data_IF_529568020290
#
_entry.id   IF_529568020290
#
_cell.length_a   1.000
_cell.length_b   1.000
_cell.length_c   1.000
_cell.angle_alpha   90.00
_cell.angle_beta   90.00
_cell.angle_gamma   90.00
#
_symmetry.space_group_name_H-M   'P 1'
#
loop_
_entity.id
_entity.type
_entity.pdbx_description
1 polymer ?
#
# COMPACT_ATOMS: atom_id res chain seq x y z
N UNK A 1 -28.36 -6.26 -8.77
CA UNK A 1 -26.74 -7.07 -8.74
C UNK A 1 -26.25 -5.78 -8.30
N UNK A 2 -25.47 -5.76 -7.27
CA UNK A 2 -24.45 -5.10 -6.75
C UNK A 2 -22.93 -5.23 -7.77
N UNK A 3 -23.52 -5.42 -9.28
CA UNK A 3 -22.06 -5.78 -10.15
C UNK A 3 -22.15 -4.81 -10.42
N UNK A 4 -20.73 -4.04 -10.37
CA UNK A 4 -19.57 -3.17 -11.29
C UNK A 4 -19.92 -2.82 -12.62
N UNK A 5 -20.76 -4.10 -13.02
CA UNK A 5 -20.72 -4.01 -14.90
C UNK A 5 -22.04 -2.86 -15.42
N UNK A 6 -21.02 -1.89 -15.52
CA UNK A 6 -22.03 -0.95 -16.66
C UNK A 6 -21.95 -1.57 -18.06
N UNK A 7 -23.35 -2.83 -17.75
CA UNK A 7 -23.70 -3.53 -18.90
C UNK A 7 -24.10 -2.74 -20.78
N UNK A 8 -23.88 -1.16 -20.06
CA UNK A 8 -24.64 -0.21 -21.55
C UNK A 8 -24.43 0.47 -21.81
N UNK A 9 -22.55 0.57 -21.92
CA UNK A 9 -21.51 1.66 -22.80
C UNK A 9 -20.98 0.75 -23.39
N UNK A 10 -21.16 0.00 -24.46
CA UNK A 10 -20.18 -0.58 -25.26
C UNK A 10 -19.79 0.43 -25.93
N UNK A 11 -19.00 1.99 -25.22
CA UNK A 11 -18.41 2.56 -26.73
C UNK A 11 -17.46 2.17 -27.19
N UNK A 12 -17.58 2.33 -29.13
CA UNK A 12 -16.68 1.94 -30.22
C UNK A 12 -15.13 2.52 -29.09
N UNK A 13 -14.74 1.76 -28.75
CA UNK A 13 -12.96 2.11 -28.25
C UNK A 13 -11.91 1.96 -29.06
N UNK A 14 -11.63 3.47 -29.32
CA UNK A 14 -10.03 3.08 -29.86
C UNK A 14 -8.85 2.45 -29.16
N UNK A 15 -7.92 1.85 -29.74
CA UNK A 15 -7.19 1.46 -29.18
C UNK A 15 -6.09 2.86 -28.62
N UNK A 16 -6.04 3.39 -29.31
CA UNK A 16 -5.92 5.36 -28.11
C UNK A 16 -5.98 5.58 -27.40
N UNK A 17 -7.52 5.30 -27.49
CA UNK A 17 -8.57 5.80 -26.49
C UNK A 17 -7.73 4.63 -24.97
N UNK A 18 -7.97 3.61 -25.06
CA UNK A 18 -8.18 3.03 -23.58
C UNK A 18 -6.37 2.72 -23.58
N UNK A 19 -5.37 3.23 -24.60
CA UNK A 19 -4.33 3.33 -23.60
C UNK A 19 -4.27 5.11 -23.27
N UNK A 20 -4.68 5.94 -23.60
CA UNK A 20 -4.86 6.81 -22.81
C UNK A 20 -5.28 6.70 -21.16
N UNK A 21 -6.47 6.34 -21.49
CA UNK A 21 -7.32 5.86 -20.23
C UNK A 21 -6.22 4.96 -19.09
N UNK A 22 -5.83 3.82 -19.74
CA UNK A 22 -4.88 3.15 -18.84
C UNK A 22 -3.91 4.00 -18.35
N UNK A 23 -3.05 4.73 -19.56
CA UNK A 23 -1.57 5.64 -18.48
C UNK A 23 -2.45 6.71 -17.72
N UNK A 24 -3.20 7.34 -17.83
CA UNK A 24 -4.12 8.39 -16.83
C UNK A 24 -3.91 7.57 -15.43
N UNK A 25 -4.75 6.25 -14.97
CA UNK A 25 -4.94 5.42 -14.07
C UNK A 25 -3.58 5.58 -13.26
N UNK A 26 -2.31 5.04 -14.28
CA UNK A 26 -1.11 4.41 -13.79
C UNK A 26 -0.30 5.66 -13.32
N UNK A 27 -0.58 7.08 -13.38
CA UNK A 27 0.00 7.84 -12.84
C UNK A 27 -0.53 8.04 -11.81
N UNK A 28 -1.59 7.71 -11.33
CA UNK A 28 -2.35 7.96 -10.19
C UNK A 28 -2.23 6.58 -9.08
N UNK A 29 -2.12 5.13 -9.55
CA UNK A 29 -1.16 4.29 -9.09
C UNK A 29 -0.39 4.72 -9.59
N UNK A 30 0.56 5.13 -9.42
CA UNK A 30 2.12 4.80 -9.30
C UNK A 30 2.61 3.92 -9.61
N UNK A 31 3.12 3.73 -11.17
CA UNK A 31 4.16 2.60 -11.47
C UNK A 31 5.67 2.94 -11.13
N UNK A 32 6.38 2.43 -11.62
CA UNK A 32 7.92 3.25 -11.82
C UNK A 32 8.24 4.26 -12.70
N UNK A 33 9.14 5.05 -12.73
CA UNK A 33 9.34 6.15 -13.36
C UNK A 33 8.13 7.64 -13.01
N UNK A 34 7.07 6.86 -12.97
CA UNK A 34 5.63 8.21 -12.75
C UNK A 34 5.39 8.31 -11.17
N UNK A 35 6.13 7.62 -10.08
CA UNK A 35 6.51 7.38 -8.80
C UNK A 35 6.65 9.13 -8.02
N UNK A 36 7.61 9.59 -8.25
CA UNK A 36 8.29 10.87 -7.88
C UNK A 36 7.17 11.70 -7.30
N UNK A 37 6.33 11.92 -7.70
CA UNK A 37 5.22 12.78 -7.44
C UNK A 37 4.59 12.70 -5.59
N UNK A 38 4.84 11.35 -5.53
CA UNK A 38 3.75 10.81 -4.30
C UNK A 38 4.77 10.65 -3.02
N UNK A 39 5.89 10.86 -2.38
CA UNK A 39 7.09 11.16 -1.87
C UNK A 39 6.71 12.41 -1.29
N UNK A 40 6.77 12.83 -2.67
CA UNK A 40 7.07 15.03 -2.51
C UNK A 40 5.57 15.17 -2.08
N UNK A 41 4.63 14.65 -2.35
CA UNK A 41 2.97 15.33 -2.07
C UNK A 41 3.13 14.85 -0.36
N UNK A 42 3.60 13.63 0.38
CA UNK A 42 3.02 12.76 1.32
C UNK A 42 3.79 13.76 2.43
N UNK A 43 5.07 14.00 1.82
CA UNK A 43 6.04 14.77 2.69
C UNK A 43 5.24 16.48 2.83
N UNK A 44 5.07 17.32 2.15
CA UNK A 44 4.51 18.03 2.37
C UNK A 44 2.90 18.54 2.54
N UNK A 45 2.82 17.51 2.76
CA UNK A 45 1.23 17.74 3.33
C UNK A 45 0.96 17.56 4.58
N UNK A 46 0.28 18.23 5.08
CA UNK A 46 -0.50 18.10 7.13
C UNK A 46 -1.10 16.38 6.80
N UNK A 47 -0.86 16.41 7.84
CA UNK A 47 -1.30 14.31 8.95
C UNK A 47 -2.84 14.32 7.89
N UNK A 48 -3.59 14.96 7.81
CA UNK A 48 -4.79 14.74 7.21
C UNK A 48 -4.94 14.76 5.77
N UNK A 49 -3.72 15.47 4.63
CA UNK A 49 -3.75 15.61 3.93
C UNK A 49 -3.03 14.09 3.34
N UNK A 50 -2.34 13.47 3.96
CA UNK A 50 -1.20 12.21 4.15
C UNK A 50 -2.12 11.10 4.17
N UNK A 51 -3.00 11.14 5.23
CA UNK A 51 -4.27 10.21 5.38
C UNK A 51 -5.17 9.90 4.35
N UNK A 52 -5.60 11.08 3.50
CA UNK A 52 -7.03 10.77 2.32
C UNK A 52 -5.96 10.41 1.23
N UNK A 53 -4.63 11.58 0.83
CA UNK A 53 -4.16 11.28 -0.22
C UNK A 53 -3.82 9.28 -0.33
N UNK A 54 -3.27 9.11 1.24
CA UNK A 54 -2.91 8.05 1.72
C UNK A 54 -4.15 6.58 1.27
N UNK A 55 -5.01 6.54 1.67
CA UNK A 55 -6.31 5.80 1.37
C UNK A 55 -7.07 5.96 0.64
N UNK A 56 -7.49 6.84 -0.21
CA UNK A 56 -8.37 7.27 -0.89
C UNK A 56 -7.22 7.49 -2.54
N UNK A 57 -7.04 8.46 -2.53
CA UNK A 57 -6.38 8.96 -4.11
C UNK A 57 -5.72 8.34 -4.59
N UNK A 58 -5.05 7.79 -4.01
CA UNK A 58 -4.30 6.17 -4.98
C UNK A 58 -4.69 5.13 -4.84
N UNK A 59 -6.00 4.93 -4.11
CA UNK A 59 -6.81 3.70 -4.27
C UNK A 59 -8.15 4.05 -5.61
N UNK A 60 -8.74 5.47 -5.79
CA UNK A 60 -8.90 5.59 -6.77
C UNK A 60 -8.47 5.06 -8.51
N UNK A 61 -6.92 5.43 -8.17
CA UNK A 61 -6.11 4.87 -9.46
C UNK A 61 -6.63 3.22 -10.08
N UNK A 62 -6.37 2.47 -8.46
CA UNK A 62 -6.55 0.75 -8.71
C UNK A 62 -7.88 0.57 -8.91
N UNK A 63 -8.93 1.53 -8.51
CA UNK A 63 -10.38 1.35 -8.86
C UNK A 63 -10.63 1.86 -10.07
N UNK A 64 -10.16 3.03 -10.85
CA UNK A 64 -10.11 3.74 -11.83
C UNK A 64 -9.68 2.28 -13.01
N UNK A 65 -8.76 1.62 -13.42
CA UNK A 65 -8.26 0.67 -13.70
C UNK A 65 -9.38 -0.67 -13.80
N UNK A 66 -9.90 -0.68 -12.53
CA UNK A 66 -10.60 -1.81 -12.26
C UNK A 66 -11.74 -1.71 -13.46
N UNK A 67 -12.20 -0.58 -13.79
CA UNK A 67 -13.39 0.10 -14.41
C UNK A 67 -12.55 0.21 -15.93
N UNK A 68 -12.03 0.54 -16.23
CA UNK A 68 -11.52 0.76 -17.63
C UNK A 68 -11.65 -0.71 -18.19
N UNK A 69 -11.14 -1.55 -17.61
CA UNK A 69 -10.78 -3.26 -17.66
C UNK A 69 -11.96 -3.49 -18.18
N UNK A 70 -13.08 -3.06 -17.81
CA UNK A 70 -14.51 -3.93 -18.14
C UNK A 70 -14.68 -3.51 -19.97
N UNK A 71 -14.48 -2.58 -20.49
CA UNK A 71 -14.21 -1.85 -21.35
C UNK A 71 -13.24 -2.15 -22.51
N UNK A 72 -12.07 -1.89 -21.79
CA UNK A 72 -10.92 -2.60 -22.91
C UNK A 72 -10.06 -3.80 -22.19
N UNK A 73 -11.00 -4.72 -22.08
CA UNK A 73 -10.36 -5.86 -22.13
C UNK A 73 -10.17 -6.31 -23.03
N UNK A 74 -10.04 -6.63 -24.65
CA UNK A 74 -9.23 -7.21 -25.86
C UNK A 74 -7.77 -6.44 -25.67
N UNK A 75 -7.86 -5.15 -25.40
CA UNK A 75 -6.61 -4.00 -26.06
C UNK A 75 -5.90 -4.62 -24.43
N UNK A 76 -6.25 -4.68 -23.00
CA UNK A 76 -5.38 -4.65 -22.08
C UNK A 76 -4.87 -6.24 -21.96
N UNK A 77 -5.51 -7.10 -22.24
CA UNK A 77 -5.18 -8.20 -22.50
C UNK A 77 -4.00 -9.04 -23.29
N UNK A 78 -4.10 -7.91 -24.95
CA UNK A 78 -3.02 -8.27 -25.36
C UNK A 78 -1.65 -7.37 -25.46
N UNK A 79 -1.54 -6.18 -23.99
CA UNK A 79 -0.66 -5.32 -23.88
C UNK A 79 -0.34 -5.97 -22.19
N UNK A 80 -1.44 -6.86 -21.56
CA UNK A 80 -1.13 -7.27 -20.23
C UNK A 80 0.90 -7.16 -19.57
N UNK A 81 1.65 -8.36 -20.97
CA UNK A 81 2.78 -8.47 -20.57
C UNK A 81 3.67 -7.59 -19.99
N UNK A 82 3.59 -6.76 -20.78
CA UNK A 82 4.46 -4.88 -20.69
C UNK A 82 3.82 -4.59 -19.07
N UNK A 83 3.22 -4.57 -18.69
CA UNK A 83 2.33 -3.72 -17.48
C UNK A 83 2.63 -4.67 -16.57
N UNK A 84 2.55 -5.73 -16.45
CA UNK A 84 2.79 -6.84 -15.38
C UNK A 84 4.21 -7.07 -15.22
N UNK A 85 5.37 -7.02 -16.26
CA UNK A 85 6.61 -6.45 -15.94
C UNK A 85 7.21 -5.03 -14.99
N UNK A 86 6.77 -4.78 -15.91
CA UNK A 86 6.29 -2.80 -15.25
C UNK A 86 6.25 -2.94 -13.67
N UNK A 87 5.57 -3.68 -13.35
CA UNK A 87 4.75 -3.44 -12.09
C UNK A 87 5.46 -4.27 -11.22
N UNK A 88 5.76 -5.29 -11.69
CA UNK A 88 6.55 -6.37 -10.43
C UNK A 88 8.18 -6.03 -10.56
N UNK A 89 8.66 -5.27 -11.41
CA UNK A 89 10.34 -5.16 -11.03
C UNK A 89 10.10 -3.53 -10.74
N UNK A 90 8.89 -2.84 -10.43
CA UNK A 90 9.19 -1.62 -9.67
C UNK A 90 8.87 -2.10 -8.33
N UNK A 91 7.68 -2.74 -8.24
CA UNK A 91 7.55 -3.08 -6.38
C UNK A 91 8.68 -4.21 -5.83
N UNK A 92 9.71 -4.61 -6.59
CA UNK A 92 10.77 -4.77 -6.25
C UNK A 92 12.15 -3.85 -6.10
N UNK A 93 12.24 -2.77 -6.98
CA UNK A 93 13.21 -1.53 -7.07
C UNK A 93 12.25 -0.78 -5.78
N UNK A 94 11.30 -0.20 -6.10
CA UNK A 94 10.85 0.23 -4.70
C UNK A 94 11.05 -0.43 -3.46
N UNK A 95 10.89 -1.65 -3.27
CA UNK A 95 11.12 -2.33 -1.97
C UNK A 95 12.39 -2.34 -1.42
N UNK A 96 13.72 -2.17 -2.27
CA UNK A 96 15.17 -2.03 -2.17
C UNK A 96 15.25 -0.45 -1.78
N UNK A 97 14.34 0.50 -2.43
CA UNK A 97 14.85 1.96 -2.23
C UNK A 97 14.02 2.68 -0.55
N UNK A 98 12.90 1.36 0.18
CA UNK A 98 12.37 1.64 0.96
C UNK A 98 13.88 1.94 2.46
N UNK A 99 14.35 0.77 2.20
CA UNK A 99 15.45 0.36 2.91
C UNK A 99 16.41 1.45 2.96
N UNK A 100 16.98 2.38 1.81
CA UNK A 100 17.83 3.50 2.41
C UNK A 100 17.19 4.85 2.19
N UNK A 101 15.50 4.93 3.19
CA UNK A 101 14.92 6.11 2.99
C UNK A 101 15.02 6.51 4.96
N UNK A 102 15.87 7.73 4.99
CA UNK A 102 15.69 7.67 6.27
C UNK A 102 14.53 8.55 6.90
N UNK A 103 13.82 9.28 6.01
CA UNK A 103 12.76 9.72 6.57
C UNK A 103 11.43 8.72 6.60
N UNK A 104 10.71 8.84 7.79
CA UNK A 104 9.69 7.99 8.01
C UNK A 104 8.50 8.39 7.15
N UNK A 105 8.04 9.51 6.71
CA UNK A 105 6.93 9.62 6.07
C UNK A 105 7.71 9.25 4.65
N UNK A 106 8.39 9.14 4.06
CA UNK A 106 8.74 8.37 2.65
C UNK A 106 9.01 7.70 2.72
N UNK A 107 9.60 7.07 3.66
CA UNK A 107 9.46 5.48 3.56
C UNK A 107 8.19 4.53 3.50
N UNK A 108 7.09 5.41 4.24
CA UNK A 108 5.79 5.12 4.63
C UNK A 108 4.95 5.62 3.19
N UNK A 109 5.18 6.42 1.79
CA UNK A 109 5.29 6.71 0.78
C UNK A 109 5.69 6.29 0.04
N UNK A 110 6.92 5.09 -0.01
CA UNK A 110 7.64 4.44 -1.11
C UNK A 110 7.29 2.85 -1.15
N UNK A 111 6.46 2.62 0.27
CA UNK A 111 5.91 1.12 0.24
C UNK A 111 4.47 1.25 -0.06
N UNK A 112 3.76 2.44 -0.10
CA UNK A 112 3.00 2.49 -0.62
C UNK A 112 2.80 2.45 -2.08
N UNK A 113 3.77 2.92 -2.85
CA UNK A 113 4.10 2.81 -4.18
C UNK A 113 4.69 0.88 -4.55
N UNK A 114 5.11 0.42 -3.56
CA UNK A 114 5.30 -1.06 -3.77
C UNK A 114 3.81 -1.95 -3.36
N UNK A 115 3.36 -1.53 -2.51
CA UNK A 115 1.88 -2.79 -2.52
C UNK A 115 1.15 -2.17 -3.63
N UNK A 116 1.05 -1.01 -4.12
CA UNK A 116 -0.01 -0.47 -5.40
C UNK A 116 0.78 -1.04 -7.11
N UNK A 117 2.01 -1.41 -6.60
CA UNK A 117 2.84 -2.05 -8.09
C UNK A 117 2.10 -3.30 -7.85
N UNK A 118 1.73 -3.80 -6.87
CA UNK A 118 1.56 -5.77 -6.65
C UNK A 118 -0.45 -5.55 -7.47
N UNK A 119 -0.57 -4.73 -6.77
CA UNK A 119 -2.14 -4.45 -7.52
C UNK A 119 -2.57 -4.01 -8.81
N UNK A 120 -1.79 -3.46 -9.13
CA UNK A 120 -1.86 -3.26 -11.10
C UNK A 120 -1.57 -4.10 -11.49
N UNK A 121 -0.46 -5.13 -11.27
CA UNK A 121 -0.22 -6.18 -11.84
C UNK A 121 -1.35 -7.42 -11.41
N UNK A 122 -1.70 -7.73 -10.22
CA UNK A 122 -3.20 -8.11 -9.50
C UNK A 122 -4.21 -8.04 -10.96
N UNK A 123 -4.59 -7.12 -11.11
CA UNK A 123 -5.78 -5.92 -12.54
C UNK A 123 -5.00 -6.37 -13.71
N UNK A 124 -3.79 -6.39 -14.11
CA UNK A 124 -3.38 -6.98 -15.50
C UNK A 124 -3.25 -8.26 -15.93
N UNK A 125 -3.18 -9.42 -14.93
CA UNK A 125 -3.46 -10.61 -14.96
C UNK A 125 -4.58 -10.82 -15.17
N UNK A 126 -5.48 -9.88 -15.54
CA UNK A 126 -6.43 -10.30 -16.55
C UNK A 126 -7.43 -11.85 -15.75
N UNK A 127 -7.11 -12.10 -14.51
CA UNK A 127 -8.00 -13.49 -13.82
C UNK A 127 -8.78 -12.93 -12.73
N UNK A 128 -10.25 -13.49 -12.92
CA UNK A 128 -10.66 -13.27 -11.39
C UNK A 128 -9.81 -13.28 -10.08
N UNK A 129 -9.20 -14.09 -9.51
CA UNK A 129 -8.19 -13.98 -8.22
C UNK A 129 -7.63 -12.88 -8.26
N UNK A 130 -6.84 -12.62 -9.71
CA UNK A 130 -6.23 -10.96 -9.40
C UNK A 130 -7.00 -10.60 -9.48
N UNK A 131 -8.15 -10.31 -9.91
CA UNK A 131 -9.38 -9.17 -9.52
C UNK A 131 -9.92 -8.85 -8.12
N UNK A 132 -10.14 -9.99 -7.57
CA UNK A 132 -10.75 -10.02 -5.84
C UNK A 132 -9.65 -9.84 -4.89
N UNK A 133 -8.36 -10.36 -5.37
CA UNK A 133 -7.06 -9.92 -4.54
C UNK A 133 -6.36 -8.26 -4.55
N UNK A 134 -6.46 -7.70 -5.76
CA UNK A 134 -6.41 -6.75 -6.08
C UNK A 134 -7.42 -5.11 -5.35
N UNK A 135 -8.80 -6.06 -5.27
CA UNK A 135 -9.67 -4.93 -4.41
C UNK A 135 -9.24 -5.09 -3.24
N UNK A 136 -9.17 -6.25 -2.56
CA UNK A 136 -8.96 -6.55 -1.16
C UNK A 136 -7.60 -5.92 -1.00
N UNK A 137 -6.63 -6.09 -1.01
CA UNK A 137 -5.45 -5.17 -1.16
C UNK A 137 -5.02 -3.62 -1.50
N UNK A 138 -6.54 -3.09 -1.57
CA UNK A 138 -6.56 -1.61 -2.10
C UNK A 138 -7.43 -1.58 -0.52
N UNK A 139 -7.87 -1.92 -0.32
CA UNK A 139 -8.66 -2.04 0.70
C UNK A 139 -8.02 -1.84 2.08
N UNK A 140 -7.28 -2.95 2.15
CA UNK A 140 -6.55 -3.70 3.62
C UNK A 140 -5.40 -2.26 3.65
N UNK A 141 -4.65 -1.92 2.70
CA UNK A 141 -3.33 -1.41 2.49
C UNK A 141 -3.78 0.78 2.80
N UNK A 142 -5.15 0.47 2.21
CA UNK A 142 -5.74 1.75 3.01
C UNK A 142 -5.67 2.47 4.37
N UNK A 143 -6.74 1.49 4.83
CA UNK A 143 -6.36 1.41 6.21
C UNK A 143 -4.65 1.12 7.09
N UNK A 144 -3.70 0.40 6.68
CA UNK A 144 -2.93 0.36 6.78
C UNK A 144 -1.87 1.90 6.84
N UNK A 145 -1.70 1.74 5.22
CA UNK A 145 -1.18 3.34 5.23
C UNK A 145 -1.27 4.43 5.71
N UNK A 146 -2.88 4.64 6.51
CA UNK A 146 -2.89 5.61 6.74
C UNK A 146 -2.70 5.81 8.48
N UNK A 147 -2.97 4.38 8.72
CA UNK A 147 -2.63 4.43 10.34
C UNK A 147 -0.64 4.63 10.44
N UNK A 148 -0.07 4.10 9.55
CA UNK A 148 1.03 4.12 9.82
C UNK A 148 1.08 5.69 9.81
N UNK A 149 1.14 6.72 8.76
CA UNK A 149 1.02 8.03 8.66
C UNK A 149 0.83 8.80 9.99
N UNK A 150 -0.61 8.44 10.72
CA UNK A 150 -1.05 8.51 11.77
C UNK A 150 0.06 8.30 13.06
N UNK A 151 0.73 7.47 13.28
CA UNK A 151 2.00 7.32 13.70
C UNK A 151 3.02 7.25 13.88
N UNK A 152 3.37 7.99 12.54
CA UNK A 152 4.53 8.97 11.98
C UNK A 152 4.31 10.27 12.37
N UNK A 153 2.90 10.83 12.40
CA UNK A 153 2.73 12.26 12.98
C UNK A 153 3.28 11.97 14.23
N UNK A 154 2.02 11.14 15.09
CA UNK A 154 2.27 10.80 16.85
C UNK A 154 3.79 11.21 17.32
N UNK A 155 4.69 10.57 16.66
CA UNK A 155 6.33 10.72 16.45
C UNK A 155 6.68 12.33 16.48
N UNK A 156 6.37 12.57 15.16
CA UNK A 156 6.54 14.08 14.47
C UNK A 156 6.35 15.26 15.51
N UNK A 157 4.99 15.22 16.26
CA UNK A 157 4.13 16.04 17.33
C UNK A 157 4.96 15.98 18.70
N UNK A 158 5.70 14.64 18.91
CA UNK A 158 6.75 14.47 20.42
C UNK A 158 7.96 15.30 19.76
N UNK A 159 8.49 14.66 18.69
CA UNK A 159 10.26 14.98 18.34
C UNK A 159 10.72 16.23 17.59
N UNK A 160 9.36 16.39 16.65
CA UNK A 160 9.26 17.67 15.56
C UNK A 160 10.46 17.30 14.39
N UNK A 161 10.69 16.44 14.25
CA UNK A 161 11.51 15.68 12.93
C UNK A 161 10.88 14.28 12.44
N UNK A 162 11.75 14.08 11.16
CA UNK A 162 10.59 13.19 10.60
C UNK A 162 11.87 11.95 10.18
N UNK A 163 13.11 12.22 10.80
CA UNK A 163 13.98 11.31 10.50
C UNK A 163 14.10 9.92 11.36
N UNK A 164 14.34 8.68 11.06
CA UNK A 164 14.50 7.55 11.59
C UNK A 164 15.70 7.43 12.96
N UNK A 165 16.85 8.50 12.60
CA UNK A 165 17.93 8.18 13.06
C UNK A 165 17.69 9.19 14.35
N UNK A 166 16.43 10.44 14.54
CA UNK A 166 16.71 11.41 15.62
C UNK A 166 15.38 10.55 16.62
N UNK A 167 14.28 9.62 15.77
CA UNK A 167 13.24 8.66 16.63
C UNK A 167 13.53 7.67 17.26
N UNK A 168 14.51 7.32 17.19
CA UNK A 168 15.24 5.59 18.04
C UNK A 168 14.78 6.07 19.24
N UNK A 169 14.72 4.05 19.89
CA UNK A 169 14.66 4.08 20.74
C UNK A 169 13.47 4.04 21.90
N UNK A 170 12.07 4.12 20.92
CA UNK A 170 10.73 5.06 21.79
C UNK A 170 9.98 3.49 22.38
N UNK A 171 10.53 2.31 22.16
CA UNK A 171 9.85 1.81 23.02
C UNK A 171 10.40 1.96 24.80
N UNK A 172 11.43 2.68 24.89
CA UNK A 172 11.82 3.07 26.09
C UNK A 172 10.95 4.02 26.80
N UNK A 173 10.05 4.71 26.13
CA UNK A 173 9.22 6.44 26.69
C UNK A 173 7.91 5.57 26.31
N UNK A 174 7.46 5.16 25.18
CA UNK A 174 6.02 5.07 25.02
C UNK A 174 5.62 3.78 24.27
N UNK A 175 5.76 2.45 25.03
CA UNK A 175 5.59 1.48 24.85
C UNK A 175 4.19 0.72 24.92
N UNK A 176 3.32 1.82 24.32
CA UNK A 176 1.95 1.47 24.36
C UNK A 176 1.99 1.94 22.64
N UNK A 177 2.24 3.19 22.07
CA UNK A 177 2.34 2.99 21.05
C UNK A 177 3.65 2.19 20.16
N UNK A 178 4.54 1.66 20.80
CA UNK A 178 5.40 0.79 20.13
C UNK A 178 4.87 -0.73 19.60
N UNK A 179 3.49 -0.71 20.51
CA UNK A 179 2.95 -2.00 20.20
C UNK A 179 2.37 -1.78 19.16
N UNK A 180 1.57 -0.71 18.90
CA UNK A 180 0.67 -0.40 17.68
C UNK A 180 1.69 -0.27 16.59
N UNK A 181 2.78 0.29 16.50
CA UNK A 181 3.94 0.18 15.40
C UNK A 181 4.18 -1.58 15.11
N UNK A 182 4.13 -2.01 15.81
CA UNK A 182 4.86 -3.82 15.78
C UNK A 182 3.22 -4.23 14.64
N UNK A 183 1.87 -3.78 15.68
CA UNK A 183 0.87 -4.46 14.91
C UNK A 183 0.45 -3.93 13.62
N UNK A 184 0.63 -2.76 13.05
CA UNK A 184 0.53 -1.95 11.91
C UNK A 184 1.79 -2.17 10.89
N UNK A 185 2.79 -2.67 11.51
CA UNK A 185 3.95 -2.77 10.72
C UNK A 185 3.94 -4.63 10.28
N UNK A 186 3.58 -5.10 11.09
CA UNK A 186 3.07 -6.70 11.03
C UNK A 186 2.02 -6.68 9.98
N UNK A 187 0.80 -5.82 10.15
CA UNK A 187 -0.02 -6.11 9.22
C UNK A 187 0.37 -5.47 7.36
N UNK A 188 1.19 -4.41 7.38
CA UNK A 188 2.26 -4.05 6.11
C UNK A 188 3.25 -4.95 6.12
N UNK A 189 3.68 -5.96 6.79
CA UNK A 189 3.92 -7.50 6.17
C UNK A 189 3.62 -8.28 5.35
N UNK A 190 2.42 -8.01 5.52
CA UNK A 190 0.97 -9.10 5.06
C UNK A 190 1.41 -9.80 6.45
N UNK A 191 1.22 -10.07 7.61
CA UNK A 191 1.26 -11.33 8.53
C UNK A 191 0.01 -11.55 8.48
N UNK A 192 -0.23 -12.97 9.12
CA UNK A 192 -2.41 -13.36 9.82
C UNK A 192 -2.41 -12.71 10.93
N UNK A 193 -3.62 -12.37 11.21
CA UNK A 193 -4.86 -12.40 10.18
C UNK A 193 -5.39 -11.54 9.51
N UNK A 194 -4.06 -10.75 8.70
CA UNK A 194 -5.26 -9.13 7.96
C UNK A 194 -5.25 -9.51 6.81
N UNK A 195 -5.86 -8.69 6.33
CA UNK A 195 -6.91 -8.21 5.14
C UNK A 195 -5.46 -8.06 3.91
N UNK A 196 -4.32 -7.43 4.25
CA UNK A 196 -3.09 -7.57 3.08
C UNK A 196 -2.78 -8.90 2.70
N UNK A 197 -2.83 -9.80 3.54
CA UNK A 197 -2.49 -11.09 3.57
C UNK A 197 -3.13 -11.88 2.20
N UNK A 198 -4.71 -11.73 2.66
CA UNK A 198 -5.47 -12.27 1.73
C UNK A 198 -5.13 -11.67 0.37
N UNK A 199 -5.36 -10.26 0.14
CA UNK A 199 -4.97 -9.50 -1.08
C UNK A 199 -3.95 -10.22 -1.90
N UNK A 200 -2.35 -9.96 -0.92
CA UNK A 200 -1.76 -10.58 -1.45
C UNK A 200 -1.79 -11.98 -1.88
N UNK A 201 -2.17 -12.95 -1.44
CA UNK A 201 -2.07 -14.80 -1.54
C UNK A 201 -3.05 -14.75 -3.32
N UNK A 202 -4.34 -13.94 -2.75
CA UNK A 202 -4.64 -14.12 -4.35
C UNK A 202 -4.29 -13.28 -5.72
N UNK A 203 -3.32 -12.54 -5.28
CA UNK A 203 -2.52 -11.90 -6.55
C UNK A 203 -1.53 -12.67 -7.29
N UNK A 204 -0.74 -12.92 -6.36
CA UNK A 204 0.18 -14.24 -6.04
C UNK A 204 -0.05 -15.10 -6.84
N UNK A 205 -1.96 -15.92 -6.53
CA UNK A 205 -1.89 -17.18 -6.88
C UNK A 205 -2.45 -16.63 -8.76
N UNK A 206 -2.67 -15.66 -8.59
CA UNK A 206 -2.97 -15.02 -10.09
C UNK A 206 -1.71 -14.83 -10.93
N UNK A 207 -0.70 -14.21 -10.41
CA UNK A 207 0.46 -14.09 -11.12
C UNK A 207 0.82 -15.63 -11.60
N UNK A 208 1.31 -15.98 -10.41
CA UNK A 208 1.77 -17.73 -10.85
C UNK A 208 0.78 -18.79 -11.88
N UNK A 209 -0.56 -18.17 -12.07
CA UNK A 209 -1.23 -18.82 -13.23
C UNK A 209 -0.92 -18.47 -14.72
N UNK A 210 -0.15 -17.30 -14.48
CA UNK A 210 -0.05 -16.40 -15.71
C UNK A 210 1.75 -16.74 -16.50
N UNK A 211 2.54 -16.47 -15.67
CA UNK A 211 3.56 -16.80 -16.21
C UNK A 211 4.41 -17.28 -14.96
N UNK A 212 5.41 -18.67 -14.66
CA UNK A 212 6.40 -19.34 -14.12
C UNK A 212 7.52 -18.44 -13.84
N UNK A 213 7.62 -17.68 -15.19
CA UNK A 213 9.18 -16.83 -14.68
C UNK A 213 8.88 -15.60 -13.86
N UNK A 214 7.96 -15.31 -13.55
CA UNK A 214 7.30 -14.23 -12.53
C UNK A 214 7.87 -14.74 -11.29
N UNK A 215 7.77 -15.69 -10.90
CA UNK A 215 7.92 -16.30 -9.45
C UNK A 215 9.21 -15.85 -8.43
N UNK A 216 10.53 -15.32 -9.28
CA UNK A 216 11.33 -14.93 -8.83
C UNK A 216 11.20 -13.53 -8.38
N UNK A 217 10.85 -12.56 -9.20
CA UNK A 217 10.32 -10.96 -8.98
C UNK A 217 9.26 -11.15 -7.81
N UNK A 218 8.30 -11.96 -7.87
CA UNK A 218 7.20 -12.13 -6.63
C UNK A 218 8.19 -12.76 -5.51
N UNK A 219 8.63 -12.90 -5.47
CA UNK A 219 9.46 -13.71 -4.07
C UNK A 219 10.27 -12.33 -3.60
N UNK A 220 10.90 -12.23 -4.57
CA UNK A 220 11.78 -10.57 -4.28
C UNK A 220 10.70 -9.58 -3.43
N UNK A 221 9.91 -9.50 -4.07
CA UNK A 221 8.63 -8.20 -3.94
C UNK A 221 8.21 -8.49 -2.73
N UNK A 222 7.82 -9.79 -2.26
CA UNK A 222 7.01 -10.22 -0.83
C UNK A 222 8.16 -10.35 -0.06
N UNK A 223 9.57 -10.66 -0.04
CA UNK A 223 10.74 -10.20 0.90
C UNK A 223 11.07 -8.95 0.95
N UNK A 224 11.23 -8.21 0.25
CA UNK A 224 11.50 -6.39 0.57
C UNK A 224 10.60 -6.17 0.70
N UNK A 225 9.25 -6.54 0.66
CA UNK A 225 8.23 -5.99 1.93
C UNK A 225 7.56 -6.24 3.59
N UNK A 226 8.19 -7.71 3.74
CA UNK A 226 8.93 -8.52 5.17
C UNK A 226 10.24 -7.26 5.48
N UNK A 227 11.41 -6.60 4.96
CA UNK A 227 12.25 -6.24 4.91
C UNK A 227 12.12 -4.73 5.56
N UNK A 228 11.53 -3.81 4.57
CA UNK A 228 11.23 -2.96 4.85
C UNK A 228 10.57 -2.47 5.97
N UNK A 229 9.55 -3.13 6.22
CA UNK A 229 8.46 -3.22 7.56
C UNK A 229 9.13 -3.52 8.94
N UNK A 230 10.04 -5.01 9.05
CA UNK A 230 10.75 -4.74 9.90
C UNK A 230 11.63 -3.57 10.03
N UNK A 231 12.31 -3.03 9.27
CA UNK A 231 13.44 -2.21 9.03
C UNK A 231 12.85 -0.94 9.96
N UNK A 232 11.58 -0.49 9.52
CA UNK A 232 10.82 0.51 9.67
C UNK A 232 10.48 0.39 11.16
N UNK A 233 9.97 -0.63 11.74
CA UNK A 233 9.71 -0.93 13.23
C UNK A 233 11.35 -0.92 14.16
N UNK A 234 12.24 -1.55 13.49
CA UNK A 234 13.41 -1.63 14.45
C UNK A 234 14.10 -0.24 14.97
N UNK A 235 14.35 0.75 13.35
CA UNK A 235 14.76 1.52 13.76
C UNK A 235 13.97 2.59 14.79
N UNK A 236 12.42 2.53 14.70
CA UNK A 236 12.11 3.45 15.35
C UNK A 236 11.77 2.88 17.14
N UNK A 237 11.71 1.95 17.30
CA UNK A 237 11.41 1.59 18.21
C UNK A 237 12.77 0.85 19.75
N UNK A 238 13.46 0.23 18.59
CA UNK A 238 14.66 -0.37 19.14
C UNK A 238 15.55 0.86 19.00
N UNK A 239 16.74 0.00 19.84
CA UNK A 239 17.96 1.05 20.39
C UNK A 239 18.32 2.30 21.04
N UNK A 240 19.41 2.93 21.55
CA UNK A 240 19.26 4.07 22.37
C UNK A 240 18.52 5.21 22.05
N UNK A 241 17.98 6.03 23.21
CA UNK A 241 17.62 7.21 23.34
C UNK A 241 18.70 8.18 22.19
N UNK A 242 17.85 9.52 21.18
CA UNK A 242 18.57 10.51 21.40
C UNK A 242 19.06 11.04 22.60
N UNK A 243 20.05 11.52 22.38
CA UNK A 243 20.36 11.95 23.95
C UNK A 243 20.13 13.73 23.56
N UNK A 244 19.62 14.30 22.69
CA UNK A 244 19.06 15.56 22.76
C UNK A 244 17.47 15.67 22.96
N UNK A 245 16.83 14.50 23.52
CA UNK A 245 15.59 14.49 24.36
C UNK A 245 15.78 14.82 25.56
N UNK A 246 15.00 15.71 26.33
CA UNK A 246 15.00 16.15 27.48
C UNK A 246 13.42 15.91 28.09
N UNK A 247 12.33 15.86 27.43
CA UNK A 247 11.33 14.57 27.68
C UNK A 247 10.11 14.87 26.60
N UNK A 248 9.89 13.99 26.56
CA UNK A 248 8.66 13.17 25.69
C UNK A 248 7.54 13.52 26.44
N UNK A 249 6.30 14.31 25.89
CA UNK A 249 4.76 14.27 25.99
C UNK A 249 4.38 12.86 26.02
N UNK A 250 3.84 12.67 27.38
CA UNK A 250 2.68 11.36 27.23
C UNK A 250 1.83 10.75 26.66
N UNK A 251 1.44 9.67 26.27
CA UNK A 251 0.64 9.19 25.39
C UNK A 251 -1.13 9.98 25.54
N UNK A 252 -1.53 10.61 24.47
CA UNK A 252 -2.83 10.70 24.91
C UNK A 252 -3.97 10.01 24.49
N UNK A 253 -5.14 9.80 24.69
CA UNK A 253 -6.26 8.81 24.68
C UNK A 253 -6.99 8.93 23.10
N UNK A 254 -6.69 10.55 22.57
CA UNK A 254 -7.14 10.76 21.59
C UNK A 254 -6.15 10.10 20.50
N UNK A 255 -4.94 9.31 20.68
CA UNK A 255 -4.02 8.91 19.77
C UNK A 255 -4.43 7.69 19.79
N UNK A 256 -4.54 7.04 21.12
CA UNK A 256 -5.19 5.81 20.58
C UNK A 256 -6.82 5.45 20.02
N UNK A 257 -7.17 6.28 20.47
CA UNK A 257 -8.77 5.93 19.58
C UNK A 257 -8.18 6.01 17.72
N UNK A 258 -7.59 7.42 17.66
CA UNK A 258 -7.51 7.30 16.25
C UNK A 258 -6.65 6.03 15.83
N UNK A 259 -6.00 5.37 16.26
CA UNK A 259 -5.09 4.22 15.52
C UNK A 259 -6.00 3.03 15.96
N UNK A 260 -6.50 2.74 16.86
CA UNK A 260 -7.16 1.79 17.01
C UNK A 260 -8.79 1.68 15.82
N UNK A 261 -9.19 3.30 15.46
CA UNK A 261 -10.20 2.99 14.48
C UNK A 261 -9.66 2.47 13.24
N UNK A 262 -8.64 2.87 12.94
CA UNK A 262 -8.15 2.16 11.90
C UNK A 262 -7.51 0.67 11.92
N UNK A 263 -7.43 0.64 13.30
CA UNK A 263 -6.61 -0.96 13.24
C UNK A 263 -7.75 -2.17 13.29
N UNK A 264 -8.77 -2.15 14.09
CA UNK A 264 -10.05 -2.88 14.51
C UNK A 264 -11.04 -3.31 12.77
N UNK A 265 -10.93 -2.33 11.97
CA UNK A 265 -11.83 -2.40 10.69
C UNK A 265 -10.58 -2.93 9.89
N UNK A 266 -9.72 -3.04 9.70
CA UNK A 266 -8.31 -3.41 8.99
C UNK A 266 -8.69 -5.12 9.46
N UNK A 267 -8.35 -5.63 10.54
CA UNK A 267 -8.44 -6.69 11.09
C UNK A 267 -9.49 -7.47 10.61
N UNK A 268 -11.15 -6.88 11.53
CA UNK A 268 -11.93 -7.18 11.23
C UNK A 268 -12.62 -7.78 10.37
N UNK A 269 -12.95 -7.02 9.19
CA UNK A 269 -13.04 -7.17 7.78
C UNK A 269 -12.73 -8.42 7.26
N UNK A 270 -11.76 -8.89 7.44
CA UNK A 270 -11.33 -10.54 6.76
C UNK A 270 -11.98 -11.17 7.07
N UNK A 271 -13.45 -11.34 8.02
CA UNK A 271 -14.43 -12.06 8.74
C UNK A 271 -15.36 -12.21 7.46
N UNK A 272 -15.20 -11.32 6.74
CA UNK A 272 -16.79 -10.51 6.01
C UNK A 272 -16.27 -11.00 4.55
N UNK A 273 -14.24 -11.56 4.30
CA UNK A 273 -14.36 -11.62 2.76
C UNK A 273 -15.40 -12.25 2.13
N UNK A 274 -16.32 -12.92 2.06
CA UNK A 274 -17.21 -13.73 1.21
C UNK A 274 -18.36 -12.51 0.85
N UNK A 275 -18.50 -10.98 1.05
CA UNK A 275 -19.38 -10.39 0.89
C UNK A 275 -18.29 -9.76 -0.53
N UNK A 276 -16.78 -9.49 -0.49
CA UNK A 276 -15.61 -8.94 -1.26
C UNK A 276 -15.54 -9.98 -2.20
N UNK A 277 -15.80 -11.00 -2.39
CA UNK A 277 -15.82 -11.96 -3.62
C UNK A 277 -16.79 -12.21 -4.58
N UNK A 278 -17.80 -11.44 -3.80
CA UNK A 278 -19.65 -11.53 -4.60
C UNK A 278 -19.46 -9.93 -5.08
N UNK A 279 -18.52 -8.89 -5.10
CA UNK A 279 -18.29 -7.48 -5.72
C UNK A 279 -17.76 -7.89 -6.97
N UNK A 280 -16.89 -8.62 -7.23
CA UNK A 280 -16.14 -9.10 -8.54
C UNK A 280 -16.92 -9.75 -9.59
#
# INVERSE_FOLDING_TARGET
SFTFSYLYLSPSLNFYLCLVLIFAFLVSAPMLFVHFWLPKAHVEAPVSGSMILAAVLLKLGGYGLYRVFYFGYEYISGYSYLFLNIGLFSSFMVGVLCLYQVDIKSLIAYSSVAHMGLVICGIMSCNSFGFVGSFILIIGHAFCSSALFCLANILYERTSSRSLFINKGMLSCLPGMSFFWFLLCSNNMAAPPSLNLLGEVFIINSLMGWANVLFVLIMLSSFFACCYSLYMYALVNHGSLYSGYTFLMPEVLREYILILLHWIPLNFLVLSFSSFSLFV
#
